data_IF_440863113666
#
_entry.id   IF_440863113666
#
_cell.length_a   1.000
_cell.length_b   1.000
_cell.length_c   1.000
_cell.angle_alpha   90.00
_cell.angle_beta   90.00
_cell.angle_gamma   90.00
#
_symmetry.space_group_name_H-M   'P 1'
#
loop_
_entity.id
_entity.type
_entity.pdbx_description
1 polymer ?
#
# COMPACT_ATOMS: atom_id res chain seq x y z
N UNK A 1 10.97 10.94 -77.35
CA UNK A 1 11.21 9.41 -77.36
C UNK A 1 11.96 9.43 -75.98
N UNK A 2 11.40 8.97 -74.62
CA UNK A 2 11.85 9.01 -73.75
C UNK A 2 12.60 7.85 -73.87
N UNK A 3 13.97 7.42 -73.42
CA UNK A 3 14.86 6.65 -72.94
C UNK A 3 14.54 5.27 -72.01
N UNK A 4 14.23 4.21 -72.39
CA UNK A 4 13.93 2.72 -71.99
C UNK A 4 14.74 2.56 -70.20
N UNK A 5 16.35 3.01 -70.42
CA UNK A 5 17.18 2.75 -69.31
C UNK A 5 16.51 3.71 -67.67
N UNK A 6 15.27 4.40 -67.86
CA UNK A 6 15.27 5.65 -66.90
C UNK A 6 14.03 5.24 -66.09
N UNK A 7 13.53 3.85 -66.45
CA UNK A 7 11.93 3.39 -66.16
C UNK A 7 12.19 2.42 -64.04
N UNK A 8 12.93 1.89 -64.14
CA UNK A 8 13.24 1.13 -62.88
C UNK A 8 13.50 1.95 -61.74
N UNK A 9 14.09 3.37 -61.91
CA UNK A 9 14.50 4.11 -60.87
C UNK A 9 13.44 5.09 -60.79
N UNK A 10 12.82 5.41 -61.48
CA UNK A 10 11.71 6.22 -61.20
C UNK A 10 10.11 5.64 -61.00
N UNK A 11 10.29 4.45 -61.30
CA UNK A 11 9.27 3.65 -60.32
C UNK A 11 9.70 3.22 -58.67
N UNK A 12 11.00 3.11 -58.48
CA UNK A 12 11.34 2.88 -56.81
C UNK A 12 11.10 4.17 -56.19
N UNK A 13 11.78 5.60 -56.82
CA UNK A 13 11.05 6.63 -56.12
C UNK A 13 9.78 6.98 -55.99
N UNK A 14 8.94 6.44 -56.79
CA UNK A 14 7.23 7.10 -56.43
C UNK A 14 6.83 5.79 -55.17
N UNK A 15 7.47 4.78 -55.29
CA UNK A 15 6.86 3.78 -54.20
C UNK A 15 7.65 4.41 -52.81
N UNK A 16 9.03 5.00 -52.70
CA UNK A 16 9.72 5.88 -51.65
C UNK A 16 8.47 6.83 -51.36
N UNK A 17 7.86 7.88 -52.59
CA UNK A 17 7.06 8.94 -51.99
C UNK A 17 5.59 8.72 -51.82
N UNK A 18 5.26 7.25 -51.84
CA UNK A 18 4.04 6.98 -52.07
C UNK A 18 3.41 6.98 -49.83
N UNK A 19 1.96 7.28 -49.80
CA UNK A 19 1.73 7.40 -48.87
C UNK A 19 1.86 6.21 -47.43
N UNK A 20 2.26 4.73 -48.61
CA UNK A 20 2.63 3.86 -47.60
C UNK A 20 4.25 3.40 -47.49
N UNK A 21 4.79 4.35 -48.15
CA UNK A 21 6.39 4.36 -47.87
C UNK A 21 6.91 5.15 -46.62
N UNK A 22 6.11 6.03 -46.74
CA UNK A 22 5.86 7.48 -45.30
C UNK A 22 5.46 6.61 -44.24
N UNK A 23 4.15 6.22 -44.22
CA UNK A 23 3.81 5.57 -43.64
C UNK A 23 4.29 4.44 -42.68
N UNK A 24 4.86 3.56 -43.71
CA UNK A 24 5.90 2.55 -42.96
C UNK A 24 7.30 3.12 -42.15
N UNK A 25 7.75 4.11 -43.07
CA UNK A 25 8.74 4.55 -42.45
C UNK A 25 8.26 5.47 -41.12
N UNK A 26 7.74 6.11 -40.57
CA UNK A 26 6.97 6.23 -39.72
C UNK A 26 6.80 5.41 -38.29
N UNK A 27 6.28 4.23 -39.26
CA UNK A 27 6.01 3.12 -37.73
C UNK A 27 7.46 2.39 -37.55
N UNK A 28 8.38 2.63 -38.70
CA UNK A 28 10.15 1.91 -38.70
C UNK A 28 10.35 2.79 -37.49
N UNK A 29 10.57 4.16 -37.78
CA UNK A 29 10.82 5.49 -36.59
C UNK A 29 10.04 5.36 -34.97
N UNK A 30 8.97 5.18 -34.97
CA UNK A 30 8.21 4.99 -33.82
C UNK A 30 9.24 3.20 -33.10
N UNK A 31 9.11 2.27 -34.01
CA UNK A 31 9.41 0.98 -33.46
C UNK A 31 10.94 1.49 -33.38
N UNK A 32 11.66 1.77 -33.33
CA UNK A 32 12.47 2.39 -33.33
C UNK A 32 13.16 3.09 -32.11
N UNK A 33 12.21 3.82 -31.94
CA UNK A 33 12.55 4.98 -31.03
C UNK A 33 11.81 4.42 -29.69
N UNK A 34 11.02 3.71 -29.69
CA UNK A 34 10.43 2.56 -28.80
C UNK A 34 11.04 1.42 -27.93
N UNK A 35 12.02 0.87 -28.94
CA UNK A 35 13.30 -0.12 -28.51
C UNK A 35 14.26 0.77 -28.08
N UNK A 36 14.74 2.05 -28.66
CA UNK A 36 15.79 2.23 -27.53
C UNK A 36 15.34 3.20 -26.22
N UNK A 37 13.96 3.45 -26.27
CA UNK A 37 13.72 3.75 -24.68
C UNK A 37 13.14 2.42 -24.27
N UNK A 38 12.78 1.12 -24.49
CA UNK A 38 13.14 -0.07 -23.55
C UNK A 38 14.28 -0.47 -23.70
N UNK A 39 15.00 -0.20 -24.43
CA UNK A 39 16.63 -0.61 -24.08
C UNK A 39 17.01 0.33 -22.47
N UNK A 40 16.61 1.47 -22.98
CA UNK A 40 17.42 2.38 -22.14
C UNK A 40 16.67 2.17 -20.97
N UNK A 41 15.33 2.17 -20.37
CA UNK A 41 14.82 1.78 -19.41
C UNK A 41 15.41 0.17 -18.52
N UNK A 42 15.82 -0.94 -19.31
CA UNK A 42 16.54 -1.83 -19.11
C UNK A 42 17.72 -1.29 -18.53
N UNK A 43 18.42 -0.89 -19.25
CA UNK A 43 19.80 -0.33 -19.26
C UNK A 43 20.03 0.71 -18.12
N UNK A 44 18.95 1.42 -17.51
CA UNK A 44 18.59 2.21 -16.19
C UNK A 44 18.36 1.63 -15.05
N UNK A 45 18.03 0.28 -15.34
CA UNK A 45 17.75 -0.97 -14.29
C UNK A 45 16.17 -0.71 -13.79
N UNK A 46 15.25 0.33 -14.89
CA UNK A 46 13.94 0.43 -14.34
C UNK A 46 12.83 -0.61 -15.04
N UNK A 47 13.72 -1.71 -15.79
CA UNK A 47 12.97 -2.93 -15.92
C UNK A 47 14.27 -3.78 -15.55
N UNK A 48 13.64 -4.57 -14.27
CA UNK A 48 14.40 -5.95 -14.18
C UNK A 48 13.51 -7.11 -15.06
N UNK A 49 14.38 -7.68 -15.78
CA UNK A 49 13.76 -9.19 -15.91
C UNK A 49 13.78 -9.85 -14.82
N UNK A 50 12.42 -9.58 -14.14
CA UNK A 50 11.64 -10.69 -12.89
C UNK A 50 11.55 -12.44 -13.53
N UNK A 51 11.94 -12.83 -12.54
CA UNK A 51 11.38 -14.17 -12.75
C UNK A 51 10.24 -14.31 -13.26
N UNK A 52 9.73 -15.21 -13.75
CA UNK A 52 8.02 -15.32 -14.42
C UNK A 52 7.14 -15.54 -13.31
N UNK A 53 7.70 -16.44 -12.10
CA UNK A 53 7.05 -16.90 -10.94
C UNK A 53 6.77 -16.00 -9.71
N UNK A 54 7.60 -14.80 -9.95
CA UNK A 54 7.68 -13.61 -9.63
C UNK A 54 6.95 -12.32 -9.52
N UNK A 55 6.29 -12.46 -10.84
CA UNK A 55 5.42 -11.92 -11.40
C UNK A 55 4.55 -12.27 -11.55
N UNK A 56 4.15 -13.67 -11.65
CA UNK A 56 3.11 -14.54 -11.39
C UNK A 56 2.25 -14.31 -9.58
N UNK A 57 3.12 -14.26 -8.69
CA UNK A 57 2.71 -14.08 -7.24
C UNK A 57 2.92 -12.43 -7.40
N UNK A 58 3.06 -11.65 -8.24
CA UNK A 58 3.20 -10.04 -7.80
C UNK A 58 1.70 -10.02 -8.15
N UNK A 59 1.37 -10.71 -9.46
CA UNK A 59 -0.20 -10.76 -10.06
C UNK A 59 -1.22 -11.34 -8.87
N UNK A 60 -0.90 -12.12 -8.30
CA UNK A 60 -1.48 -13.01 -7.61
C UNK A 60 -2.04 -12.26 -5.86
N UNK A 61 -0.71 -11.81 -5.43
CA UNK A 61 -0.93 -11.02 -4.41
C UNK A 61 -1.80 -9.84 -4.52
N UNK A 62 -2.05 -8.94 -5.93
CA UNK A 62 -2.43 -7.71 -6.19
C UNK A 62 -4.13 -7.98 -6.13
N UNK A 63 -4.43 -9.55 -6.52
CA UNK A 63 -5.60 -9.89 -7.12
C UNK A 63 -5.81 -10.39 -5.85
N UNK A 64 -5.47 -10.58 -4.91
CA UNK A 64 -5.46 -11.51 -3.51
C UNK A 64 -5.66 -10.46 -2.14
N UNK A 65 -5.03 -9.08 -2.23
CA UNK A 65 -4.99 -7.85 -1.05
C UNK A 65 -5.01 -6.79 -1.69
N UNK A 66 -5.09 -6.55 -3.07
CA UNK A 66 -5.22 -5.33 -3.64
C UNK A 66 -3.37 -4.46 -3.81
N UNK A 67 -3.65 -3.18 -3.90
CA UNK A 67 -2.03 -2.49 -4.23
C UNK A 67 -1.40 -2.23 -2.89
N UNK A 68 -2.28 -1.96 -2.05
CA UNK A 68 -1.37 -1.53 -0.56
C UNK A 68 -1.22 -2.88 0.04
N UNK A 69 -1.97 -3.94 0.16
CA UNK A 69 -2.21 -5.08 0.56
C UNK A 69 -0.61 -5.60 0.38
N UNK A 70 -0.48 -6.08 -1.21
CA UNK A 70 0.39 -6.72 -1.57
C UNK A 70 1.83 -6.43 -1.20
N UNK A 71 1.75 -4.85 -1.10
CA UNK A 71 3.39 -4.70 -0.96
C UNK A 71 4.14 -4.93 -0.06
N UNK A 72 4.31 -6.10 1.25
CA UNK A 72 4.95 -6.16 2.58
C UNK A 72 5.06 -7.31 1.97
N UNK A 73 4.14 -8.45 0.81
CA UNK A 73 4.66 -9.63 0.76
C UNK A 73 5.81 -9.76 -0.86
N UNK A 74 5.51 -8.76 -1.74
CA UNK A 74 6.10 -8.22 -2.79
C UNK A 74 8.08 -8.25 -2.36
N UNK A 75 8.29 -7.57 -1.46
CA UNK A 75 9.23 -6.95 -1.17
C UNK A 75 10.14 -8.35 -0.38
N UNK A 76 9.24 -8.62 0.29
CA UNK A 76 9.41 -10.02 1.37
C UNK A 76 9.94 -11.07 0.29
N UNK A 77 9.20 -11.15 -0.84
CA UNK A 77 9.88 -12.02 -1.92
C UNK A 77 11.23 -11.30 -2.43
N UNK A 78 11.35 -10.48 -3.06
CA UNK A 78 12.46 -9.57 -3.95
C UNK A 78 13.38 -9.73 -2.72
N UNK A 79 13.65 -9.48 -1.93
CA UNK A 79 14.52 -8.70 -0.50
C UNK A 79 14.02 -9.04 0.55
N UNK A 80 14.00 -10.54 0.91
CA UNK A 80 13.73 -10.94 2.16
C UNK A 80 14.31 -10.82 3.71
N UNK A 81 15.63 -10.45 3.51
CA UNK A 81 16.65 -10.11 4.46
C UNK A 81 17.31 -8.79 4.18
N UNK A 82 16.74 -7.67 3.22
CA UNK A 82 17.07 -6.56 3.60
C UNK A 82 15.97 -5.60 4.55
N UNK A 83 16.80 -4.59 5.13
CA UNK A 83 16.44 -3.93 6.29
C UNK A 83 14.93 -2.87 5.55
N UNK A 84 13.57 -3.27 6.15
CA UNK A 84 12.39 -2.89 6.05
C UNK A 84 12.41 -1.67 6.76
N UNK A 85 12.39 -1.54 8.03
CA UNK A 85 12.58 -0.46 8.59
C UNK A 85 13.44 -0.37 9.93
N UNK A 86 13.97 1.22 10.28
CA UNK A 86 14.99 1.14 11.18
C UNK A 86 14.05 2.03 11.88
N UNK A 87 14.30 1.73 13.72
CA UNK A 87 13.51 2.68 14.63
C UNK A 87 13.84 2.42 15.86
N UNK A 88 13.41 3.20 17.04
CA UNK A 88 14.04 3.08 18.13
C UNK A 88 14.22 1.81 18.94
N UNK A 89 13.66 0.43 18.52
CA UNK A 89 13.58 -0.67 18.78
C UNK A 89 14.13 -1.81 17.71
N UNK A 90 14.92 -0.82 16.99
CA UNK A 90 16.29 -1.44 16.05
C UNK A 90 15.90 -2.22 14.61
N UNK A 91 15.92 -2.94 14.12
CA UNK A 91 15.77 -2.93 12.68
C UNK A 91 15.46 -4.79 12.76
N UNK A 92 14.28 -4.34 11.42
CA UNK A 92 13.16 -5.28 10.75
C UNK A 92 13.30 -5.31 9.64
N UNK A 93 13.46 -6.66 9.44
CA UNK A 93 13.19 -7.45 7.32
C UNK A 93 12.25 -7.03 6.64
N UNK A 94 12.53 -6.84 5.76
CA UNK A 94 11.27 -7.14 4.93
C UNK A 94 10.47 -8.27 5.19
N UNK A 95 10.90 -9.78 5.36
CA UNK A 95 10.35 -11.14 6.12
C UNK A 95 9.65 -10.65 7.29
N UNK A 96 10.47 -10.03 7.81
CA UNK A 96 9.74 -10.06 9.26
C UNK A 96 8.66 -8.87 9.31
N UNK A 97 8.60 -7.79 8.20
CA UNK A 97 7.31 -6.98 8.55
C UNK A 97 6.23 -7.98 7.90
N UNK A 98 6.16 -8.45 6.66
CA UNK A 98 5.84 -9.10 6.04
C UNK A 98 4.73 -10.33 7.50
N UNK A 99 5.73 -10.84 7.69
CA UNK A 99 5.21 -11.96 8.78
C UNK A 99 4.45 -11.39 9.76
N UNK A 100 4.91 -10.17 10.15
CA UNK A 100 4.05 -9.36 11.30
C UNK A 100 2.98 -8.94 10.98
N UNK A 101 2.47 -8.28 9.59
CA UNK A 101 1.50 -8.04 8.76
C UNK A 101 0.58 -9.03 8.58
N UNK A 102 1.29 -10.30 8.15
CA UNK A 102 0.14 -11.38 8.43
C UNK A 102 -0.39 -11.47 9.64
N UNK A 103 0.45 -11.90 10.91
CA UNK A 103 -0.87 -12.15 11.96
C UNK A 103 -1.47 -10.90 12.05
N UNK A 104 -1.13 -9.98 12.19
CA UNK A 104 -2.04 -8.47 12.37
C UNK A 104 -2.98 -8.79 11.54
N UNK A 105 -3.00 -9.01 10.46
CA UNK A 105 -4.44 -9.09 9.91
C UNK A 105 -5.56 -10.32 9.82
N UNK A 106 -4.35 -11.33 10.04
CA UNK A 106 -5.05 -12.68 10.95
C UNK A 106 -5.76 -12.35 12.36
N UNK A 107 -5.03 -11.55 12.72
CA UNK A 107 -5.83 -11.05 14.30
C UNK A 107 -6.75 -10.49 13.92
N UNK A 108 -6.77 -9.23 13.16
CA UNK A 108 -8.10 -8.26 12.44
C UNK A 108 -9.19 -9.31 12.47
N UNK A 109 -8.84 -9.82 11.13
CA UNK A 109 -10.49 -10.69 10.77
C UNK A 109 -10.63 -11.69 12.28
N UNK A 110 -9.97 -12.14 12.99
CA UNK A 110 -10.20 -13.14 14.31
C UNK A 110 -11.11 -12.14 15.28
N UNK A 111 -10.60 -10.62 15.41
CA UNK A 111 -11.63 -9.66 16.22
C UNK A 111 -12.83 -9.65 15.37
N UNK A 112 -12.88 -9.81 14.32
CA UNK A 112 -14.55 -9.60 13.30
C UNK A 112 -14.21 -8.47 12.53
N UNK A 113 -13.15 -7.80 12.30
CA UNK A 113 -13.00 -6.46 10.85
C UNK A 113 -13.05 -7.45 9.83
N UNK A 114 -13.82 -6.56 8.70
CA UNK A 114 -14.17 -7.25 7.62
C UNK A 114 -13.67 -6.43 6.42
N UNK A 115 -13.70 -6.86 4.69
CA UNK A 115 -13.53 -6.36 4.52
C UNK A 115 -14.72 -4.61 4.24
N UNK A 116 -14.02 -3.84 4.00
CA UNK A 116 -14.67 -2.66 3.85
C UNK A 116 -15.31 -1.50 5.44
N UNK A 117 -15.14 -2.42 6.18
CA UNK A 117 -15.10 -1.39 7.70
C UNK A 117 -14.12 -0.68 8.49
N UNK A 118 -14.22 0.18 8.85
CA UNK A 118 -13.28 1.13 9.66
C UNK A 118 -12.22 0.76 10.42
N UNK A 119 -10.71 0.82 10.28
CA UNK A 119 -10.01 0.78 11.39
C UNK A 119 -9.83 1.88 11.34
N UNK A 120 -9.03 2.66 12.66
CA UNK A 120 -8.64 3.74 12.58
C UNK A 120 -7.22 3.69 13.35
N UNK A 121 -6.11 4.26 12.95
CA UNK A 121 -4.96 4.12 13.36
C UNK A 121 -4.40 5.84 13.95
N UNK A 122 -3.87 5.90 15.62
CA UNK A 122 -3.13 6.97 15.76
C UNK A 122 -2.07 6.33 16.36
N UNK A 123 -1.23 6.42 15.82
CA UNK A 123 0.21 5.86 16.11
C UNK A 123 1.83 7.44 15.69
N UNK A 124 2.43 7.00 15.98
CA UNK A 124 3.41 7.83 15.68
C UNK A 124 5.12 7.08 14.97
N UNK A 125 5.45 7.35 14.11
CA UNK A 125 6.10 7.06 12.79
C UNK A 125 7.21 6.00 13.44
N UNK A 126 6.69 4.56 13.43
CA UNK A 126 7.68 3.43 13.73
C UNK A 126 7.06 2.25 13.29
N UNK A 127 7.57 1.01 13.56
CA UNK A 127 7.02 0.01 12.70
C UNK A 127 5.89 -0.41 12.58
N UNK A 128 5.16 -0.25 13.88
CA UNK A 128 3.91 -0.48 13.86
C UNK A 128 2.71 -0.12 13.32
N UNK A 129 2.95 1.15 13.03
CA UNK A 129 2.32 2.10 11.96
C UNK A 129 2.19 1.31 11.20
N UNK A 130 3.24 1.25 10.29
CA UNK A 130 3.16 0.27 8.84
C UNK A 130 2.69 -0.86 9.14
N UNK A 131 3.17 -1.91 10.04
CA UNK A 131 2.08 -3.14 10.56
C UNK A 131 0.44 -2.70 10.69
N UNK A 132 0.01 -2.15 10.91
CA UNK A 132 -0.95 -2.10 10.94
C UNK A 132 -1.67 -1.27 9.67
N UNK A 133 -1.29 -0.14 9.06
CA UNK A 133 -1.71 0.05 7.48
C UNK A 133 -1.75 -1.34 6.90
N UNK A 134 -0.63 -1.82 6.45
CA UNK A 134 -0.75 -3.16 5.87
C UNK A 134 -1.82 -3.85 6.15
N UNK A 135 -2.03 -4.39 7.58
CA UNK A 135 -2.14 -5.28 7.94
C UNK A 135 -3.74 -4.77 7.54
N UNK A 136 -4.25 -3.96 8.21
CA UNK A 136 -5.77 -3.53 7.71
C UNK A 136 -5.83 -3.69 5.73
N UNK A 137 -5.15 -3.40 5.44
CA UNK A 137 -4.79 -3.20 3.86
C UNK A 137 -5.10 -4.71 3.16
N UNK A 138 -4.44 -5.44 3.99
CA UNK A 138 -4.48 -6.85 3.64
C UNK A 138 -6.18 -7.87 4.11
N UNK A 139 -6.84 -6.98 4.93
CA UNK A 139 -7.89 -7.52 5.04
C UNK A 139 -9.02 -7.15 4.13
N UNK A 140 -8.57 -5.83 3.26
CA UNK A 140 -9.60 -4.97 2.36
C UNK A 140 -10.24 -4.10 3.37
N UNK A 141 -9.92 -3.55 4.85
CA UNK A 141 -10.58 -2.46 5.26
C UNK A 141 -10.26 -1.41 5.05
N UNK A 142 -11.10 -0.25 5.43
CA UNK A 142 -10.74 1.14 5.35
C UNK A 142 -9.37 2.12 6.54
N UNK A 143 -8.45 2.30 5.68
CA UNK A 143 -7.49 3.21 7.17
C UNK A 143 -7.95 4.19 6.92
N UNK A 144 -8.20 5.09 8.73
CA UNK A 144 -8.66 5.93 8.69
C UNK A 144 -7.56 6.59 8.99
N UNK A 145 -6.53 7.29 8.97
CA UNK A 145 -5.87 7.86 9.25
C UNK A 145 -6.14 9.10 10.54
N UNK A 146 -6.15 8.55 12.03
CA UNK A 146 -6.00 9.87 12.94
C UNK A 146 -5.11 11.12 12.98
N UNK A 147 -5.34 12.23 13.33
CA UNK A 147 -4.13 13.30 13.39
C UNK A 147 -4.02 13.06 15.53
N UNK A 148 -2.52 12.91 15.33
CA UNK A 148 -2.13 12.83 17.05
C UNK A 148 -2.48 14.36 17.56
N UNK A 149 -2.34 15.33 17.04
CA UNK A 149 -3.14 16.34 17.76
C UNK A 149 -4.55 16.03 18.17
N UNK A 150 -5.22 15.38 17.71
CA UNK A 150 -6.46 15.77 18.24
C UNK A 150 -6.98 15.45 19.36
N UNK A 151 -8.08 16.15 20.46
CA UNK A 151 -8.38 16.17 21.44
C UNK A 151 -9.47 14.54 21.03
N UNK A 152 -9.65 13.86 22.75
CA UNK A 152 -10.52 12.77 22.94
C UNK A 152 -11.89 12.74 21.93
N UNK A 153 -12.70 13.70 22.35
CA UNK A 153 -13.64 14.45 21.83
C UNK A 153 -13.57 14.31 19.82
N UNK A 154 -12.67 15.00 19.35
CA UNK A 154 -12.31 14.55 17.90
C UNK A 154 -12.04 13.73 17.67
N UNK A 155 -11.03 13.08 18.31
CA UNK A 155 -10.81 11.07 18.22
C UNK A 155 -12.69 10.41 17.80
N UNK A 156 -13.21 11.02 19.01
CA UNK A 156 -14.40 9.99 19.10
C UNK A 156 -15.24 10.75 18.05
N UNK A 157 -15.66 11.81 17.59
CA UNK A 157 -16.35 12.20 16.65
C UNK A 157 -15.85 11.56 15.27
N UNK A 158 -14.69 11.67 15.60
CA UNK A 158 -14.45 11.76 13.91
C UNK A 158 -14.37 9.87 13.31
N UNK A 159 -14.44 9.41 14.80
CA UNK A 159 -14.40 7.67 14.65
C UNK A 159 -15.54 7.09 14.08
N UNK A 160 -16.58 8.16 15.01
CA UNK A 160 -18.26 7.57 14.68
C UNK A 160 -18.18 7.89 13.36
N UNK A 161 -18.05 9.24 12.58
CA UNK A 161 -18.44 9.64 11.70
C UNK A 161 -17.91 8.72 10.09
N UNK A 162 -16.49 8.35 10.61
CA UNK A 162 -15.86 7.73 9.24
C UNK A 162 -15.99 6.00 9.34
N UNK A 163 -17.08 5.69 10.20
CA UNK A 163 -17.69 4.32 10.80
C UNK A 163 -16.00 3.66 10.99
N UNK A 164 -15.38 3.86 12.09
CA UNK A 164 -14.36 2.84 12.68
C UNK A 164 -14.94 1.76 13.68
N UNK A 165 -14.75 0.94 12.98
CA UNK A 165 -14.99 -0.54 14.13
C UNK A 165 -14.02 -1.01 14.94
N UNK A 166 -12.66 -0.02 14.49
CA UNK A 166 -11.82 -1.08 15.60
C UNK A 166 -10.58 0.66 15.55
N UNK A 167 -10.12 0.69 16.59
CA UNK A 167 -8.56 1.90 16.65
C UNK A 167 -7.62 1.18 16.99
N UNK A 168 -6.59 1.30 16.65
CA UNK A 168 -5.11 1.12 17.03
C UNK A 168 -4.60 2.75 17.13
N UNK A 169 -3.67 2.26 18.63
CA UNK A 169 -3.43 3.72 19.23
C UNK A 169 -1.96 3.45 19.63
N UNK A 170 -0.93 4.12 19.89
CA UNK A 170 0.14 3.95 20.74
C UNK A 170 -0.30 4.52 22.15
N UNK A 171 0.05 3.59 22.80
CA UNK A 171 0.23 3.89 24.46
C UNK A 171 -0.13 5.42 25.08
N UNK A 172 0.82 6.41 24.80
CA UNK A 172 0.85 7.70 24.80
C UNK A 172 -1.11 8.06 24.63
N UNK A 173 -1.48 7.85 23.44
CA UNK A 173 -2.83 8.29 23.09
C UNK A 173 -3.58 7.59 24.05
N UNK A 174 -3.15 6.66 24.97
CA UNK A 174 -4.50 5.85 25.95
C UNK A 174 -5.46 6.73 26.67
N UNK A 175 -5.02 8.11 27.03
CA UNK A 175 -6.35 8.97 27.47
C UNK A 175 -6.95 9.56 26.32
N UNK A 176 -6.55 9.75 25.24
CA UNK A 176 -7.09 10.39 24.42
C UNK A 176 -8.55 9.73 23.22
N UNK A 177 -7.90 8.22 23.65
CA UNK A 177 -8.69 7.31 22.99
C UNK A 177 -9.74 6.75 23.54
N UNK A 178 -10.07 7.08 25.10
CA UNK A 178 -10.63 6.60 26.21
C UNK A 178 -12.28 6.91 25.81
N UNK A 179 -12.11 8.42 25.39
CA UNK A 179 -13.84 8.43 24.87
C UNK A 179 -14.44 7.85 23.76
N UNK A 180 -13.60 7.40 22.76
CA UNK A 180 -14.19 6.72 21.79
C UNK A 180 -14.40 5.34 21.87
N UNK A 181 -15.88 4.24 21.47
CA UNK A 181 -16.15 3.04 21.91
C UNK A 181 -16.49 2.52 20.52
N UNK A 182 -15.34 1.82 19.66
CA UNK A 182 -15.43 1.38 18.03
C UNK A 182 -16.27 -0.58 18.81
N UNK A 183 -17.19 -0.74 18.11
CA UNK A 183 -17.67 -1.76 18.00
C UNK A 183 -17.17 -3.15 18.51
N UNK A 184 -15.63 -3.38 18.21
CA UNK A 184 -14.25 -4.42 17.61
C UNK A 184 -13.41 -3.93 18.96
N UNK A 185 -13.42 -3.40 20.03
CA UNK A 185 -12.63 -2.73 20.92
C UNK A 185 -11.13 -1.88 20.01
N UNK A 186 -10.56 -2.19 21.33
CA UNK A 186 -9.12 -0.76 20.77
C UNK A 186 -7.92 -2.08 20.46
N UNK A 187 -6.78 -1.68 20.12
CA UNK A 187 -5.60 -2.51 19.83
C UNK A 187 -4.69 -1.45 20.23
N UNK A 188 -3.16 -1.68 20.85
CA UNK A 188 -2.47 -0.93 21.56
C UNK A 188 -1.25 -1.10 20.29
N UNK A 189 -0.68 -0.59 19.47
CA UNK A 189 0.01 -0.31 18.53
C UNK A 189 1.59 -0.90 18.87
N UNK A 190 1.99 0.38 19.98
CA UNK A 190 3.43 0.31 20.89
C UNK A 190 2.80 0.27 22.19
N UNK A 191 2.88 -0.91 23.39
CA UNK A 191 2.17 -1.28 24.84
C UNK A 191 3.10 0.05 25.60
N UNK A 192 3.80 0.40 25.06
CA UNK A 192 4.84 1.67 26.63
C UNK A 192 4.81 2.48 25.43
N UNK A 193 4.91 4.13 26.46
CA UNK A 193 4.89 4.84 26.19
C UNK A 193 6.57 5.62 26.52
N UNK A 194 7.30 5.95 25.46
CA UNK A 194 8.83 5.94 24.92
C UNK A 194 8.87 7.30 25.96
N UNK A 195 8.04 8.39 25.79
CA UNK A 195 8.39 9.26 26.63
C UNK A 195 8.17 9.44 28.55
N UNK A 196 7.89 8.01 28.81
CA UNK A 196 6.98 7.78 30.23
C UNK A 196 7.58 6.66 31.05
N UNK A 197 8.42 6.52 31.65
CA UNK A 197 8.65 5.35 32.44
C UNK A 197 7.56 4.50 33.04
N UNK A 198 6.46 5.13 32.94
CA UNK A 198 5.14 4.62 33.69
C UNK A 198 4.47 3.42 33.07
N UNK A 199 4.06 2.54 33.88
CA UNK A 199 3.02 1.45 33.32
C UNK A 199 2.28 2.35 32.58
N UNK A 200 1.70 1.46 31.33
CA UNK A 200 0.71 1.63 30.90
C UNK A 200 -0.65 2.11 31.66
N UNK A 201 -1.56 2.82 30.95
CA UNK A 201 -3.06 3.18 32.12
C UNK A 201 -3.96 1.85 31.16
N UNK A 202 -3.72 1.04 29.98
CA UNK A 202 -4.66 0.48 29.18
C UNK A 202 -4.66 -1.25 29.71
N UNK A 203 -5.38 -1.86 29.44
CA UNK A 203 -5.96 -3.05 29.06
C UNK A 203 -5.87 -3.71 27.67
N UNK A 204 -5.57 -2.99 27.11
CA UNK A 204 -6.18 -3.25 25.60
C UNK A 204 -4.99 -3.69 25.34
N UNK A 205 -5.21 -5.17 24.74
CA UNK A 205 -4.33 -6.19 23.69
C UNK A 205 -2.88 -5.01 22.95
N UNK A 206 -1.45 -5.59 23.14
CA UNK A 206 -1.19 -4.84 22.14
C UNK A 206 -1.01 -5.82 20.61
N UNK A 207 -0.36 -5.07 19.52
CA UNK A 207 0.01 -5.44 18.37
C UNK A 207 1.15 -7.01 18.64
N UNK A 208 2.20 -6.71 19.68
CA UNK A 208 2.61 -7.91 20.29
C UNK A 208 2.28 -9.32 20.21
N UNK A 209 1.73 -9.05 21.54
CA UNK A 209 0.57 -9.68 21.85
C UNK A 209 -0.14 -10.73 20.83
N UNK A 210 -1.31 -9.70 20.27
CA UNK A 210 -1.65 -10.04 19.13
C UNK A 210 -0.99 -11.15 18.60
N UNK A 211 0.23 -10.63 17.85
CA UNK A 211 0.86 -11.45 17.01
C UNK A 211 1.48 -12.62 17.55
N UNK A 212 1.89 -12.36 19.03
CA UNK A 212 2.18 -13.86 19.35
C UNK A 212 1.05 -15.19 19.71
N UNK A 213 0.01 -14.45 19.98
CA UNK A 213 -1.18 -16.02 19.86
C UNK A 213 -1.89 -16.09 18.13
N UNK A 214 -1.19 -15.08 17.07
CA UNK A 214 -1.93 -15.02 15.77
C UNK A 214 -0.92 -16.06 14.63
N UNK A 215 -1.57 -16.98 13.56
CA UNK A 215 -1.19 -17.46 12.73
C UNK A 215 -0.16 -16.43 11.70
N UNK A 216 1.22 -16.15 11.31
CA UNK A 216 2.11 -15.55 10.49
C UNK A 216 1.45 -16.05 9.10
N UNK A 217 0.75 -16.81 8.80
CA UNK A 217 0.76 -17.36 7.44
C UNK A 217 -0.17 -16.53 6.88
N UNK A 218 0.30 -15.87 5.34
CA UNK A 218 -1.05 -15.31 4.33
C UNK A 218 -2.13 -15.20 4.54
N UNK A 219 -2.83 -13.98 5.08
CA UNK A 219 -4.63 -13.86 5.47
C UNK A 219 -5.20 -14.43 3.87
N UNK A 220 -6.49 -14.59 4.15
CA UNK A 220 -6.88 -15.19 3.21
C UNK A 220 -7.43 -14.19 2.22
N UNK A 221 -8.08 -14.07 1.32
CA UNK A 221 -8.45 -12.94 0.17
C UNK A 221 -9.08 -12.12 0.41
N UNK A 222 -8.90 -10.67 0.57
CA UNK A 222 -9.62 -9.63 0.58
C UNK A 222 -10.82 -9.56 0.25
N UNK A 223 -12.15 -8.92 0.41
CA UNK A 223 -13.12 -9.49 -0.02
C UNK A 223 -13.50 -7.78 -0.72
N UNK A 224 -12.74 -6.76 -0.61
CA UNK A 224 -13.27 -5.35 -0.91
C UNK A 224 -11.66 -4.72 -0.86
N UNK A 225 -11.24 -3.78 -2.33
CA UNK A 225 -9.86 -3.42 -1.42
C UNK A 225 -10.12 -2.31 -0.84
N UNK A 226 -8.85 -2.44 -0.27
CA UNK A 226 -8.12 -1.09 1.06
C UNK A 226 -9.00 0.11 0.65
N UNK A 227 -8.53 1.33 1.09
CA UNK A 227 -8.63 2.49 1.33
C UNK A 227 -8.12 3.46 2.34
N UNK A 228 -7.78 4.58 1.83
CA UNK A 228 -7.03 5.34 2.72
C UNK A 228 -7.51 6.46 2.83
N UNK A 229 -8.33 6.99 4.42
CA UNK A 229 -8.91 8.17 4.97
C UNK A 229 -8.16 9.00 5.33
N UNK A 230 -7.54 10.35 4.76
CA UNK A 230 -6.82 11.23 4.96
C UNK A 230 -7.24 11.92 6.05
N UNK A 231 -7.27 12.69 6.94
CA UNK A 231 -8.56 14.00 7.37
C UNK A 231 -7.51 15.33 6.95
N UNK A 232 -8.05 16.37 6.01
CA UNK A 232 -7.40 17.48 6.28
C UNK A 232 -8.40 18.15 7.27
N UNK A 233 -7.40 19.58 7.58
CA UNK A 233 -8.54 20.37 8.49
C UNK A 233 -9.20 21.32 8.00
N UNK A 234 -10.75 20.71 7.85
CA UNK A 234 -11.66 21.64 7.19
C UNK A 234 -11.35 23.20 7.92
N UNK A 235 -11.55 24.36 6.70
CA UNK A 235 -11.27 25.76 7.31
C UNK A 235 -12.38 26.28 7.81
N UNK A 236 -13.54 25.34 8.17
CA UNK A 236 -14.91 25.69 8.96
C UNK A 236 -14.89 24.32 9.85
N UNK A 237 -14.75 24.55 11.09
CA UNK A 237 -15.41 23.42 12.06
C UNK A 237 -14.69 21.55 11.93
N UNK A 238 -14.85 20.32 12.17
CA UNK A 238 -14.70 18.80 12.23
C UNK A 238 -13.62 18.71 11.00
N UNK A 239 -12.85 18.46 11.20
CA UNK A 239 -11.89 17.67 9.67
C UNK A 239 -12.55 17.12 9.33
N UNK A 240 -12.97 17.46 7.85
CA UNK A 240 -13.62 16.41 6.92
C UNK A 240 -12.23 15.03 6.52
N UNK A 241 -12.83 13.93 6.12
CA UNK A 241 -11.94 12.69 5.37
C UNK A 241 -11.59 13.11 4.05
N UNK A 242 -10.96 12.84 3.48
CA UNK A 242 -10.30 12.99 1.85
C UNK A 242 -10.51 11.30 2.27
N UNK A 243 -11.25 10.83 1.06
CA UNK A 243 -10.88 9.41 0.07
C UNK A 243 -10.11 9.26 -0.44
N UNK A 244 -9.31 8.23 -0.49
CA UNK A 244 -8.33 8.47 -1.29
C UNK A 244 -8.10 6.66 -1.80
N UNK A 245 -9.11 6.01 -3.31
CA UNK A 245 -9.43 4.82 -3.33
C UNK A 245 -7.92 4.57 -4.32
N UNK A 246 -7.40 3.18 -4.49
CA UNK A 246 -6.25 3.04 -5.28
C UNK A 246 -6.79 3.55 -6.59
N UNK A 247 -5.77 3.44 -7.32
CA UNK A 247 -6.04 3.76 -8.65
C UNK A 247 -6.75 2.96 -9.52
N UNK A 248 -8.09 2.79 -10.65
CA UNK A 248 -8.45 1.63 -11.36
C UNK A 248 -7.36 1.01 -11.54
N UNK A 249 -7.28 -0.35 -11.89
CA UNK A 249 -6.16 -1.95 -12.08
C UNK A 249 -6.22 -1.94 -13.67
#
# INVERSE_FOLDING_TARGET
MSKLSELPWQALAKVQESAVGKTAGKYWDRGSAELHYARKMFEAGALKLEPPQDIAAFVADMRRWGEFGMIPALNARRYPNSLAVIDDFGEITFKELDTAVNAVANGLLAKGVKGGDGVAILARNHRWFLVSVYATAKVGARIILLNSEFSGPQIKEVSEREGAKLIIFDDEYTAAVAQADPELGKLRALGINPDKEEPSGSTDETLEELIARTSPAPPPKATKHSSIIILTSGTTGTPKGANRSAPPS
#
